data_IF_842806920718
#
_entry.id   IF_842806920718
#
_cell.length_a   1.000
_cell.length_b   1.000
_cell.length_c   1.000
_cell.angle_alpha   90.00
_cell.angle_beta   90.00
_cell.angle_gamma   90.00
#
_symmetry.space_group_name_H-M   'P 1'
#
loop_
_entity.id
_entity.type
_entity.pdbx_description
1 polymer ?
#
# COMPACT_ATOMS: atom_id res chain seq x y z
N UNK A 1 -6.05 -30.94 24.94
CA UNK A 1 -4.75 -30.36 24.51
C UNK A 1 -4.12 -30.08 23.79
N UNK A 2 -3.85 -29.00 23.74
CA UNK A 2 -3.47 -28.36 22.02
C UNK A 2 -1.85 -29.12 21.97
N UNK A 3 -1.91 -29.84 20.69
CA UNK A 3 -0.28 -30.03 20.33
C UNK A 3 0.16 -28.53 19.78
N UNK A 4 1.25 -28.23 20.66
CA UNK A 4 2.33 -27.01 19.88
C UNK A 4 2.75 -27.08 18.76
N UNK A 5 2.55 -26.89 18.00
CA UNK A 5 3.03 -27.17 16.68
C UNK A 5 4.66 -26.61 16.15
N UNK A 6 5.75 -27.32 15.49
CA UNK A 6 6.28 -27.37 15.48
C UNK A 6 7.17 -25.90 14.91
N UNK A 7 8.42 -25.90 14.94
CA UNK A 7 8.92 -23.96 14.89
C UNK A 7 9.22 -24.34 13.70
N UNK A 8 8.87 -24.80 12.29
CA UNK A 8 9.36 -25.51 11.32
C UNK A 8 8.16 -24.83 10.34
N UNK A 9 7.02 -25.49 10.61
CA UNK A 9 5.61 -24.84 9.85
C UNK A 9 5.23 -23.41 9.89
N UNK A 10 5.19 -22.60 9.36
CA UNK A 10 4.41 -21.48 8.86
C UNK A 10 3.79 -21.57 9.85
N UNK A 11 4.09 -20.03 10.65
CA UNK A 11 2.93 -19.50 11.26
C UNK A 11 1.05 -19.58 10.94
N UNK A 12 0.19 -19.51 11.81
CA UNK A 12 -1.16 -19.29 11.48
C UNK A 12 -1.11 -17.77 10.98
N UNK A 13 -2.08 -17.38 10.22
CA UNK A 13 -1.85 -15.85 9.54
C UNK A 13 -1.84 -14.72 10.74
N UNK A 14 -3.07 -14.94 11.61
CA UNK A 14 -2.81 -14.01 12.86
C UNK A 14 -1.45 -14.20 13.79
N UNK A 15 -1.30 -15.59 13.78
CA UNK A 15 0.37 -16.10 14.92
C UNK A 15 1.09 -14.55 14.67
N UNK A 16 1.32 -14.00 13.94
CA UNK A 16 2.22 -12.84 13.94
C UNK A 16 1.68 -11.69 14.72
N UNK A 17 0.86 -11.49 14.94
CA UNK A 17 0.57 -10.44 16.06
C UNK A 17 1.23 -10.41 17.40
N UNK A 18 1.55 -11.78 17.88
CA UNK A 18 1.84 -12.12 19.41
C UNK A 18 3.54 -11.66 19.14
N UNK A 19 4.30 -12.00 17.63
CA UNK A 19 5.20 -11.34 17.62
C UNK A 19 5.95 -10.18 17.76
N UNK A 20 4.80 -9.40 17.04
CA UNK A 20 5.00 -8.25 16.78
C UNK A 20 4.16 -7.40 18.44
N UNK A 21 3.75 -7.52 19.12
CA UNK A 21 3.52 -7.39 20.35
C UNK A 21 4.18 -7.46 20.89
N UNK A 22 5.21 -8.61 21.25
CA UNK A 22 6.36 -8.69 22.27
C UNK A 22 7.43 -7.37 21.28
N UNK A 23 7.45 -7.49 20.20
CA UNK A 23 8.59 -6.58 19.68
C UNK A 23 8.77 -5.54 20.03
N UNK A 24 7.31 -4.93 20.24
CA UNK A 24 6.97 -4.08 20.19
C UNK A 24 6.79 -3.06 21.95
N UNK A 25 6.45 -4.16 22.76
CA UNK A 25 7.01 -4.26 24.54
C UNK A 25 8.49 -3.99 24.37
N UNK A 26 9.32 -4.93 23.91
CA UNK A 26 11.29 -4.80 24.10
C UNK A 26 11.57 -3.55 23.67
N UNK A 27 10.95 -2.95 22.45
CA UNK A 27 11.24 -1.80 22.15
C UNK A 27 10.90 -0.08 22.72
N UNK A 28 9.71 -0.59 23.00
CA UNK A 28 9.17 0.32 24.21
C UNK A 28 10.03 0.64 25.29
N UNK A 29 10.13 -0.45 25.81
CA UNK A 29 10.88 -0.52 27.42
C UNK A 29 12.83 -0.17 27.27
N UNK A 30 12.68 0.03 25.61
CA UNK A 30 14.40 0.14 25.17
C UNK A 30 14.35 2.05 25.09
N UNK A 31 13.00 2.76 24.25
CA UNK A 31 12.75 3.66 24.23
C UNK A 31 12.84 4.25 25.40
N UNK A 32 11.90 4.21 26.21
CA UNK A 32 11.95 4.60 27.81
C UNK A 32 13.21 4.78 28.57
N UNK A 33 13.97 3.75 28.46
CA UNK A 33 15.32 4.17 29.04
C UNK A 33 16.47 4.65 28.70
N UNK A 34 15.88 5.20 26.91
CA UNK A 34 17.35 5.98 26.35
C UNK A 34 16.71 7.50 26.21
N UNK A 35 15.88 7.23 25.29
CA UNK A 35 15.22 8.57 24.88
C UNK A 35 13.86 9.61 25.67
N UNK A 36 13.27 8.39 26.44
CA UNK A 36 11.99 9.15 27.31
C UNK A 36 12.42 9.27 28.70
N UNK A 37 11.62 9.87 29.52
CA UNK A 37 11.90 10.08 30.83
C UNK A 37 12.29 8.88 32.05
N UNK A 38 11.90 8.12 31.22
CA UNK A 38 12.00 6.88 32.26
C UNK A 38 10.91 6.44 32.97
N UNK A 39 9.69 7.07 32.83
CA UNK A 39 8.78 6.15 33.82
C UNK A 39 7.49 6.08 32.36
N UNK A 40 7.28 6.58 31.25
CA UNK A 40 6.42 5.31 30.40
C UNK A 40 7.01 5.06 29.01
N UNK A 41 6.93 3.74 28.90
CA UNK A 41 6.60 2.59 28.19
C UNK A 41 5.86 2.98 26.73
N UNK A 42 4.64 3.29 27.45
CA UNK A 42 3.31 3.73 26.53
C UNK A 42 2.76 4.68 25.77
N UNK A 43 3.83 5.95 25.96
CA UNK A 43 4.40 6.93 25.29
C UNK A 43 5.29 6.62 24.09
N UNK A 44 5.68 5.45 23.90
CA UNK A 44 6.51 4.82 22.85
C UNK A 44 6.10 5.32 21.49
N UNK A 45 6.50 6.13 20.39
CA UNK A 45 5.97 6.58 19.22
C UNK A 45 6.31 5.45 18.09
N UNK A 46 7.41 4.15 18.53
CA UNK A 46 7.58 3.82 17.74
C UNK A 46 6.83 2.07 17.76
N UNK A 47 6.27 2.14 16.78
CA UNK A 47 5.08 0.44 16.71
C UNK A 47 5.19 0.09 15.25
N UNK A 48 5.12 -1.31 15.52
CA UNK A 48 4.95 -1.85 14.20
C UNK A 48 3.15 -2.90 14.13
N UNK A 49 2.56 -3.22 13.46
CA UNK A 49 1.67 -4.12 13.32
C UNK A 49 2.01 -5.21 12.02
N UNK A 50 1.74 -6.53 11.72
CA UNK A 50 2.13 -7.16 11.04
C UNK A 50 0.82 -6.55 9.60
N UNK A 51 -0.02 -6.26 10.08
CA UNK A 51 -0.96 -5.54 8.91
C UNK A 51 0.22 -4.60 8.41
N UNK A 52 0.58 -3.73 8.70
CA UNK A 52 1.44 -2.53 8.18
C UNK A 52 2.80 -3.09 7.27
N UNK A 53 3.51 -4.34 7.71
CA UNK A 53 4.40 -5.16 7.13
C UNK A 53 4.20 -5.37 5.73
N UNK A 54 2.54 -6.19 5.87
CA UNK A 54 1.92 -6.60 4.44
C UNK A 54 1.69 -5.72 3.70
N UNK A 55 1.26 -4.13 4.11
CA UNK A 55 1.25 -3.16 3.00
C UNK A 55 2.27 -2.74 2.16
N UNK A 56 3.30 -2.60 3.18
CA UNK A 56 4.85 -2.39 2.48
C UNK A 56 5.23 -3.45 1.78
N UNK A 57 5.00 -4.89 2.04
CA UNK A 57 5.34 -5.43 1.09
C UNK A 57 4.53 -5.52 -0.34
N UNK A 58 3.39 -5.57 0.24
CA UNK A 58 2.43 -5.59 -1.25
C UNK A 58 2.86 -4.51 -2.44
N UNK A 59 3.04 -2.79 -1.54
CA UNK A 59 3.59 -1.99 -1.73
C UNK A 59 4.67 -1.86 -3.17
N UNK A 60 5.90 -2.21 -2.56
CA UNK A 60 7.02 -2.96 -2.86
C UNK A 60 6.43 -3.66 -4.38
N UNK A 61 5.88 -5.05 -4.03
CA UNK A 61 5.96 -5.78 -5.24
C UNK A 61 4.65 -5.53 -5.99
N UNK A 62 3.61 -4.64 -5.83
CA UNK A 62 2.99 -3.35 -7.27
C UNK A 62 3.94 -2.69 -7.92
N UNK A 63 5.03 -2.12 -7.33
CA UNK A 63 6.21 -1.08 -8.19
C UNK A 63 6.96 -1.97 -8.74
N UNK A 64 7.58 -2.74 -8.37
CA UNK A 64 8.56 -4.15 -8.72
C UNK A 64 7.64 -4.56 -10.21
N UNK A 65 6.31 -5.06 -10.13
CA UNK A 65 5.90 -5.92 -10.97
C UNK A 65 5.15 -4.67 -12.27
N UNK A 66 4.53 -3.65 -11.52
CA UNK A 66 4.38 -2.23 -12.81
C UNK A 66 5.65 -1.82 -13.42
N UNK A 67 7.01 -2.06 -12.71
CA UNK A 67 8.34 -1.49 -14.01
C UNK A 67 8.48 -2.66 -14.78
N UNK A 68 8.14 -3.68 -14.35
CA UNK A 68 8.50 -5.28 -15.13
C UNK A 68 7.64 -5.49 -16.07
N UNK A 69 5.97 -5.09 -15.98
CA UNK A 69 5.56 -5.14 -17.06
C UNK A 69 5.67 -3.97 -17.87
N UNK A 70 5.93 -2.78 -17.44
CA UNK A 70 6.02 -1.56 -18.48
C UNK A 70 7.05 -1.92 -19.52
N UNK A 71 8.33 -2.99 -18.87
CA UNK A 71 9.35 -3.28 -19.97
C UNK A 71 9.09 -4.18 -20.93
N UNK A 72 8.35 -5.32 -20.31
CA UNK A 72 7.91 -6.03 -21.12
C UNK A 72 6.81 -6.15 -22.09
N UNK A 73 6.03 -5.22 -21.79
CA UNK A 73 4.55 -4.56 -22.95
C UNK A 73 5.39 -3.59 -24.21
N UNK A 74 6.54 -2.57 -23.72
CA UNK A 74 7.12 -2.16 -24.48
C UNK A 74 7.79 -2.55 -26.48
N UNK A 75 6.99 -2.47 -26.84
CA UNK A 75 7.21 -2.77 -27.82
C UNK A 75 6.15 -4.08 -28.44
N UNK A 76 5.09 -4.73 -27.65
CA UNK A 76 4.48 -5.01 -28.26
C UNK A 76 2.64 -4.86 -28.94
N UNK A 77 2.15 -5.40 -29.35
CA UNK A 77 0.69 -5.12 -30.10
C UNK A 77 -0.02 -5.00 -28.65
N UNK A 78 -1.51 -4.51 -28.80
CA UNK A 78 -2.77 -4.92 -28.26
C UNK A 78 -2.74 -6.38 -27.59
N UNK A 79 -2.94 -6.44 -29.22
CA UNK A 79 -2.98 -8.48 -29.39
C UNK A 79 -2.02 -9.41 -28.26
N UNK A 80 -0.71 -9.26 -28.67
CA UNK A 80 0.35 -9.38 -27.81
C UNK A 80 0.30 -9.44 -26.23
N UNK A 81 0.36 -8.10 -25.76
CA UNK A 81 -0.25 -7.49 -24.46
C UNK A 81 -1.59 -8.15 -24.05
N UNK A 82 -2.69 -8.40 -24.46
CA UNK A 82 -3.72 -9.20 -24.27
C UNK A 82 -3.72 -10.40 -23.93
N UNK A 83 -2.84 -11.38 -24.74
CA UNK A 83 -2.09 -12.88 -24.80
C UNK A 83 -1.12 -13.04 -23.61
N UNK A 84 -0.45 -11.99 -23.18
CA UNK A 84 1.16 -11.94 -22.33
C UNK A 84 -0.16 -11.86 -20.85
N UNK A 85 -1.37 -11.07 -21.00
CA UNK A 85 -1.76 -11.14 -19.51
C UNK A 85 -2.65 -12.04 -19.27
N UNK A 86 -3.57 -13.53 -20.82
CA UNK A 86 -3.99 -14.49 -20.27
C UNK A 86 -3.17 -15.35 -20.42
N UNK A 87 -2.03 -15.35 -20.68
CA UNK A 87 -0.64 -16.60 -19.87
C UNK A 87 -0.26 -16.04 -19.02
N UNK A 88 0.17 -14.87 -18.05
CA UNK A 88 0.61 -14.64 -17.41
C UNK A 88 -0.14 -14.24 -16.18
N UNK A 89 -1.60 -13.99 -16.38
CA UNK A 89 -2.00 -13.15 -15.27
C UNK A 89 -1.97 -11.80 -15.24
N UNK A 90 -3.09 -11.04 -14.74
CA UNK A 90 -2.84 -9.62 -14.61
C UNK A 90 -2.38 -9.52 -13.46
N UNK A 91 -1.31 -8.12 -13.10
CA UNK A 91 -0.55 -7.75 -12.12
C UNK A 91 -1.31 -8.20 -10.43
N UNK A 92 -2.40 -8.05 -10.64
CA UNK A 92 -3.30 -8.07 -9.26
C UNK A 92 -3.30 -10.08 -9.31
N UNK A 93 -3.47 -10.95 -9.83
CA UNK A 93 -3.47 -12.29 -9.48
C UNK A 93 -1.76 -12.19 -9.19
N UNK A 94 -1.03 -12.03 -9.69
CA UNK A 94 0.32 -12.08 -9.17
C UNK A 94 0.55 -11.49 -7.95
N UNK A 95 0.37 -10.06 -7.68
CA UNK A 95 0.34 -10.03 -5.76
C UNK A 95 -0.51 -10.37 -5.26
N UNK A 96 -1.52 -11.17 -5.46
CA UNK A 96 -2.52 -11.96 -4.59
C UNK A 96 -1.82 -13.56 -4.29
N UNK A 97 -1.35 -13.83 -5.07
CA UNK A 97 -0.39 -14.99 -5.25
C UNK A 97 0.69 -14.61 -3.98
N UNK A 98 1.57 -13.47 -4.43
CA UNK A 98 2.29 -13.60 -3.47
C UNK A 98 2.15 -13.33 -1.88
N UNK A 99 0.55 -12.62 -1.87
CA UNK A 99 0.05 -12.06 -0.64
C UNK A 99 -0.15 -13.27 -0.18
N UNK A 100 -0.69 -14.37 -0.64
CA UNK A 100 -1.22 -15.65 -0.31
C UNK A 100 -3.14 -15.78 0.01
N UNK A 101 -3.50 -14.14 -0.97
CA UNK A 101 -4.81 -13.97 -1.29
C UNK A 101 -6.00 -14.87 -2.19
N UNK A 102 -7.13 -15.55 -1.37
CA UNK A 102 -7.76 -16.02 -2.51
C UNK A 102 -8.41 -15.25 -3.78
N UNK A 103 -8.49 -14.12 -3.40
CA UNK A 103 -9.25 -13.04 -4.66
C UNK A 103 -7.74 -11.85 -4.74
N UNK A 104 -7.77 -11.45 -5.99
CA UNK A 104 -6.82 -10.31 -6.22
C UNK A 104 -7.19 -8.97 -5.54
N UNK A 105 -8.89 -9.23 -5.41
CA UNK A 105 -9.40 -7.65 -5.25
C UNK A 105 -9.11 -7.53 -3.23
N UNK A 106 -9.22 -8.30 -2.55
CA UNK A 106 -8.49 -8.36 -1.23
C UNK A 106 -7.36 -7.37 -1.05
N UNK A 107 -6.18 -7.81 -1.83
CA UNK A 107 -5.30 -7.09 -2.21
C UNK A 107 -5.12 -5.67 -2.44
N UNK A 108 -5.85 -5.46 -3.23
CA UNK A 108 -6.12 -4.33 -4.01
C UNK A 108 -7.09 -3.25 -3.04
N UNK A 109 -8.39 -4.21 -2.74
CA UNK A 109 -9.34 -2.63 -2.02
C UNK A 109 -8.88 -2.35 -0.22
N UNK A 110 -7.97 -3.73 0.09
CA UNK A 110 -7.35 -3.18 1.59
C UNK A 110 -6.39 -3.48 1.85
N UNK A 111 -5.09 -3.68 1.19
CA UNK A 111 -3.57 -3.47 0.95
C UNK A 111 -3.08 -2.17 -0.11
N UNK A 112 -3.72 -1.66 -0.82
CA UNK A 112 -3.25 -0.59 -1.88
C UNK A 112 -4.50 0.38 -2.06
N UNK A 113 -5.48 0.03 -1.40
CA UNK A 113 -6.46 1.40 -0.87
C UNK A 113 -5.85 2.58 -0.76
N UNK A 114 -4.78 2.78 0.32
CA UNK A 114 -4.31 4.21 0.45
C UNK A 114 -3.17 4.76 -0.40
N UNK A 115 -2.81 3.67 -1.36
CA UNK A 115 -2.37 3.91 -2.85
C UNK A 115 -2.69 4.26 -4.02
N UNK A 116 -3.94 3.99 -4.23
CA UNK A 116 -5.01 4.56 -4.75
C UNK A 116 -5.23 5.84 -4.67
N UNK A 117 -5.30 6.94 -3.43
CA UNK A 117 -4.99 8.23 -3.35
C UNK A 117 -3.55 8.52 -4.03
N UNK A 118 -2.63 7.89 -3.16
CA UNK A 118 -1.11 8.63 -3.79
C UNK A 118 -0.67 8.87 -4.76
N UNK A 119 -1.55 7.02 -5.95
CA UNK A 119 -1.15 7.40 -7.25
C UNK A 119 -1.46 8.98 -7.74
N UNK A 120 -2.62 9.30 -7.69
CA UNK A 120 -3.10 10.30 -7.74
C UNK A 120 -2.59 11.23 -7.34
N UNK A 121 -1.74 11.80 -6.28
CA UNK A 121 -1.30 12.83 -5.41
C UNK A 121 -0.13 13.00 -6.04
N UNK A 122 0.74 11.71 -6.60
CA UNK A 122 1.97 11.93 -6.85
C UNK A 122 1.60 12.73 -8.85
N UNK A 123 0.79 12.21 -9.75
CA UNK A 123 -0.08 12.70 -10.74
C UNK A 123 -0.04 13.88 -10.86
N UNK A 124 -0.95 14.54 -9.65
CA UNK A 124 -1.60 16.11 -9.24
C UNK A 124 0.02 16.25 -9.30
N UNK A 125 0.71 16.12 -8.04
CA UNK A 125 2.11 16.42 -8.22
C UNK A 125 3.53 17.09 -9.18
N UNK A 126 2.89 16.25 -10.42
CA UNK A 126 3.50 16.33 -11.68
C UNK A 126 3.10 17.49 -12.59
N UNK A 127 1.82 17.84 -12.36
CA UNK A 127 0.98 18.65 -13.35
C UNK A 127 1.61 19.85 -13.51
N UNK A 128 1.33 21.08 -14.20
CA UNK A 128 1.69 22.30 -14.12
C UNK A 128 0.44 22.92 -13.73
N UNK A 129 0.15 23.95 -14.12
CA UNK A 129 -1.02 24.72 -13.24
C UNK A 129 -1.93 24.45 -14.48
N UNK A 130 -1.38 24.65 -15.56
CA UNK A 130 -2.55 24.74 -16.46
C UNK A 130 -2.84 23.42 -17.04
N UNK A 131 -2.22 22.19 -16.51
CA UNK A 131 -2.84 20.65 -16.33
C UNK A 131 -3.47 20.62 -15.38
N UNK A 132 -3.29 20.98 -14.00
CA UNK A 132 -3.74 20.91 -12.66
C UNK A 132 -5.42 21.46 -12.96
N UNK A 133 -5.24 22.97 -13.72
CA UNK A 133 -6.48 23.45 -14.04
C UNK A 133 -7.49 22.88 -14.87
N UNK A 134 -7.12 22.05 -15.89
CA UNK A 134 -7.54 21.13 -16.54
C UNK A 134 -8.11 19.72 -16.02
N UNK A 135 -7.72 18.93 -15.19
CA UNK A 135 -7.88 17.83 -14.62
C UNK A 135 -8.85 18.35 -13.40
N UNK A 136 -8.91 19.62 -13.29
CA UNK A 136 -9.72 20.03 -11.67
C UNK A 136 -11.46 20.59 -12.71
N UNK A 137 -11.05 20.80 -14.06
CA UNK A 137 -12.71 21.16 -14.87
C UNK A 137 -12.85 19.67 -15.18
N UNK A 138 -12.47 18.55 -15.21
CA UNK A 138 -12.64 17.27 -15.80
C UNK A 138 -13.56 16.85 -14.77
N UNK A 139 -12.78 17.13 -13.52
CA UNK A 139 -13.02 16.34 -12.21
C UNK A 139 -14.50 17.24 -11.86
N UNK A 140 -14.69 18.40 -11.93
CA UNK A 140 -15.96 18.82 -11.57
C UNK A 140 -17.39 18.26 -12.72
N UNK A 141 -16.67 18.09 -14.26
CA UNK A 141 -17.96 18.35 -14.94
C UNK A 141 -18.13 16.41 -15.13
N UNK A 142 -17.27 15.33 -14.30
CA UNK A 142 -17.93 14.33 -14.15
C UNK A 142 -18.64 14.72 -12.66
N UNK A 143 -18.11 15.37 -11.44
CA UNK A 143 -19.27 15.63 -10.64
C UNK A 143 -20.94 15.67 -10.63
N UNK A 144 -20.75 16.99 -11.46
CA UNK A 144 -22.02 17.32 -11.95
C UNK A 144 -22.90 16.00 -12.60
N UNK A 145 -22.44 15.23 -13.69
CA UNK A 145 -22.96 14.24 -14.28
C UNK A 145 -23.25 13.38 -13.45
N UNK A 146 -22.39 12.93 -12.68
CA UNK A 146 -22.71 11.90 -11.51
C UNK A 146 -23.14 11.40 -10.45
N UNK A 147 -23.48 13.09 -10.28
CA UNK A 147 -24.58 13.53 -9.10
C UNK A 147 -23.38 13.47 -7.43
N UNK A 148 -22.32 13.47 -7.69
CA UNK A 148 -21.12 12.99 -6.73
C UNK A 148 -20.40 14.57 -6.55
N UNK A 149 -20.20 14.83 -5.00
CA UNK A 149 -19.50 16.60 -4.91
C UNK A 149 -17.96 15.59 -4.52
N UNK A 150 -17.22 16.61 -5.48
CA UNK A 150 -15.77 16.19 -5.06
C UNK A 150 -15.38 17.79 -3.99
N UNK A 151 -14.57 17.34 -3.35
CA UNK A 151 -13.35 18.19 -2.57
C UNK A 151 -12.22 18.47 -3.17
N UNK A 152 -12.25 19.75 -3.25
CA UNK A 152 -10.89 20.23 -3.65
C UNK A 152 -9.63 19.52 -3.08
N UNK A 153 -8.75 19.17 -3.54
CA UNK A 153 -7.30 18.61 -3.01
C UNK A 153 -6.69 19.89 -2.55
N UNK A 154 -6.60 19.86 -1.13
CA UNK A 154 -5.28 20.88 -0.93
C UNK A 154 -4.06 20.41 -0.78
N UNK A 155 -3.32 20.97 -1.66
CA UNK A 155 -1.97 20.14 -1.45
C UNK A 155 -0.96 21.25 -0.20
N UNK A 156 -1.01 19.97 1.28
CA UNK A 156 -0.73 20.86 2.05
C UNK A 156 1.07 20.69 2.12
N UNK A 157 1.56 21.79 2.23
CA UNK A 157 2.92 22.01 1.83
C UNK A 157 3.66 23.15 1.36
N UNK A 158 3.29 23.91 1.69
CA UNK A 158 3.80 25.54 2.04
C UNK A 158 5.44 25.74 2.80
N UNK A 159 5.81 25.02 2.48
CA UNK A 159 7.05 24.86 3.06
C UNK A 159 8.26 25.98 3.17
N UNK A 160 7.64 26.96 4.19
CA UNK A 160 7.68 28.81 3.63
C UNK A 160 9.64 28.64 4.62
N UNK A 161 10.39 29.44 3.87
CA UNK A 161 11.86 29.73 4.00
C UNK A 161 12.91 28.67 4.97
#
# INVERSE_FOLDING_TARGET
MAVARPEWVPKKPYGWEDTFDHANHRIARVWAKTVGDGTDADECPLWARPHMLRHSFCLKWYSILSAVWRTRVTGLSEEETRDLRDQLGDIWYQLAALMGHAHPMTTRDIYLEPFAGLEIDYLMALLDEEETAGVDALLRTLADEGGRTVQPITLTGEVSR
#
